data_IF_408295485131
#
_entry.id   IF_408295485131
#
_cell.length_a   1.000
_cell.length_b   1.000
_cell.length_c   1.000
_cell.angle_alpha   90.00
_cell.angle_beta   90.00
_cell.angle_gamma   90.00
#
_symmetry.space_group_name_H-M   'P 1'
#
loop_
_entity.id
_entity.type
_entity.pdbx_description
1 polymer ?
#
# COMPACT_ATOMS: atom_id res chain seq x y z
N UNK A 1 45.46 16.82 37.18
CA UNK A 1 44.36 16.30 36.16
C UNK A 1 44.03 14.30 36.45
N UNK A 2 43.24 13.84 37.25
CA UNK A 2 42.71 13.06 37.77
C UNK A 2 41.18 12.98 37.77
N UNK A 3 40.57 14.03 37.69
CA UNK A 3 39.39 13.94 38.58
C UNK A 3 38.46 14.17 37.12
N UNK A 4 38.65 14.60 36.11
CA UNK A 4 37.71 14.84 34.86
C UNK A 4 37.63 13.12 34.95
N UNK A 5 37.95 12.35 34.89
CA UNK A 5 37.80 10.71 34.20
C UNK A 5 36.55 10.02 35.26
N UNK A 6 36.61 10.09 36.51
CA UNK A 6 35.84 9.22 37.43
C UNK A 6 34.65 10.07 37.21
N UNK A 7 33.85 11.18 36.82
CA UNK A 7 32.77 11.76 36.08
C UNK A 7 31.91 11.25 35.64
N UNK A 8 32.55 11.16 33.98
CA UNK A 8 32.47 10.18 33.03
C UNK A 8 31.61 8.78 33.32
N UNK A 9 32.78 7.93 34.10
CA UNK A 9 32.45 6.65 33.85
C UNK A 9 30.82 6.49 35.37
N UNK A 10 30.81 7.78 35.85
CA UNK A 10 29.33 7.42 36.89
C UNK A 10 28.46 8.15 35.98
N UNK A 11 28.91 8.89 35.23
CA UNK A 11 27.76 9.54 34.53
C UNK A 11 26.80 8.47 33.11
N UNK A 12 27.71 7.59 32.68
CA UNK A 12 27.57 6.68 31.53
C UNK A 12 27.00 5.38 32.61
N UNK A 13 27.17 5.04 33.71
CA UNK A 13 26.49 4.16 34.83
C UNK A 13 24.88 4.40 35.26
N UNK A 14 24.83 5.61 35.32
CA UNK A 14 23.50 6.29 35.74
C UNK A 14 22.69 6.21 34.23
N UNK A 15 22.99 6.16 33.31
CA UNK A 15 22.22 6.09 32.32
C UNK A 15 21.66 4.91 31.92
N UNK A 16 22.87 3.86 31.86
CA UNK A 16 22.51 2.17 31.80
C UNK A 16 21.41 1.69 32.77
N UNK A 17 21.69 2.40 34.19
CA UNK A 17 20.70 1.90 34.87
C UNK A 17 18.91 2.12 34.99
N UNK A 18 19.23 3.09 33.90
CA UNK A 18 17.49 3.90 33.93
C UNK A 18 16.70 3.24 32.87
N UNK A 19 17.82 2.97 32.06
CA UNK A 19 17.17 2.09 30.57
C UNK A 19 16.16 0.60 30.89
N UNK A 20 16.14 0.18 32.07
CA UNK A 20 16.21 -1.00 32.18
C UNK A 20 14.15 -1.26 32.90
N UNK A 21 13.30 0.14 32.37
CA UNK A 21 11.96 -0.37 33.12
C UNK A 21 11.33 0.22 31.85
N UNK A 22 11.02 -0.27 30.47
CA UNK A 22 10.26 -0.69 29.80
C UNK A 22 8.96 -1.59 30.49
N UNK A 23 8.04 -1.24 30.73
CA UNK A 23 6.64 -2.01 30.70
C UNK A 23 6.00 -2.62 29.27
N UNK A 24 6.55 -3.03 28.53
CA UNK A 24 5.41 -3.45 27.68
C UNK A 24 4.07 -3.22 27.91
N UNK A 25 3.84 -2.06 27.14
CA UNK A 25 2.25 -2.26 27.21
C UNK A 25 1.53 -3.15 26.07
N UNK A 26 0.77 -4.29 26.82
CA UNK A 26 0.38 -5.15 25.94
C UNK A 26 -0.60 -4.70 24.64
N UNK A 27 -0.60 -4.68 23.61
CA UNK A 27 -1.65 -4.03 22.66
C UNK A 27 -2.28 -5.69 22.48
N UNK A 28 -4.06 -5.07 22.39
CA UNK A 28 -4.71 -6.23 21.95
C UNK A 28 -5.39 -6.13 20.63
N UNK A 29 -5.68 -7.05 20.04
CA UNK A 29 -5.86 -6.51 18.56
C UNK A 29 -8.04 -6.40 18.49
N UNK A 30 -8.83 -5.35 18.03
CA UNK A 30 -9.93 -5.57 18.15
C UNK A 30 -10.92 -6.92 17.83
N UNK A 31 -11.28 -7.45 18.31
CA UNK A 31 -12.55 -7.13 19.50
C UNK A 31 -11.12 -7.49 20.82
N UNK A 32 -10.40 -7.69 21.34
CA UNK A 32 -9.78 -8.01 22.17
C UNK A 32 -9.61 -7.00 23.07
N UNK A 33 -10.03 -7.08 24.54
CA UNK A 33 -9.16 -6.41 25.30
C UNK A 33 -8.61 -6.51 26.42
N UNK A 34 -7.91 -5.95 27.42
CA UNK A 34 -7.17 -6.33 28.42
C UNK A 34 -7.50 -6.58 29.97
N UNK A 35 -7.90 -7.86 30.27
CA UNK A 35 -8.40 -8.03 31.57
C UNK A 35 -7.57 -8.80 32.38
N UNK A 36 -6.64 -8.42 33.69
CA UNK A 36 -5.70 -9.18 34.22
C UNK A 36 -4.61 -9.46 33.54
N UNK A 37 -3.90 -8.45 32.49
CA UNK A 37 -2.83 -8.56 32.04
C UNK A 37 -2.58 -9.49 30.77
N UNK A 38 -3.83 -9.97 30.26
CA UNK A 38 -4.02 -10.82 29.22
C UNK A 38 -5.13 -10.42 28.28
N UNK A 39 -4.68 -10.62 26.78
CA UNK A 39 -5.96 -10.03 25.57
C UNK A 39 -7.14 -11.51 26.20
N UNK A 40 -8.26 -11.08 26.29
CA UNK A 40 -9.43 -11.69 26.01
C UNK A 40 -10.27 -10.84 25.06
N UNK A 41 -11.38 -11.68 24.45
CA UNK A 41 -12.74 -11.60 24.07
C UNK A 41 -13.93 -11.08 24.98
N UNK A 42 -14.13 -9.76 25.25
CA UNK A 42 -15.32 -9.60 26.15
C UNK A 42 -16.13 -9.15 25.38
N UNK A 43 -17.14 -9.96 24.79
CA UNK A 43 -17.76 -9.72 23.75
C UNK A 43 -19.30 -8.36 23.89
N UNK A 44 -19.77 -8.75 25.50
CA UNK A 44 -20.66 -8.02 26.11
C UNK A 44 -20.54 -7.14 27.16
N UNK A 45 -19.23 -6.95 26.83
CA UNK A 45 -18.63 -5.67 28.04
C UNK A 45 -18.20 -5.77 29.30
N UNK A 46 -18.73 -7.08 29.84
CA UNK A 46 -18.61 -7.07 31.23
C UNK A 46 -17.42 -7.22 32.31
N UNK A 47 -16.19 -6.72 31.72
CA UNK A 47 -15.17 -6.61 31.72
C UNK A 47 -14.73 -8.53 32.40
N UNK A 48 -15.40 -9.30 32.14
CA UNK A 48 -15.14 -11.08 32.52
C UNK A 48 -14.26 -11.37 31.31
N UNK A 49 -13.58 -12.37 31.51
CA UNK A 49 -12.81 -13.43 30.21
C UNK A 49 -13.93 -14.29 29.71
N UNK A 50 -14.73 -13.83 28.68
CA UNK A 50 -15.62 -15.34 28.48
C UNK A 50 -14.72 -16.31 27.73
N UNK A 51 -13.52 -16.66 28.35
CA UNK A 51 -13.18 -17.97 27.99
C UNK A 51 -13.67 -18.96 28.61
N UNK A 52 -14.37 -19.42 29.15
CA UNK A 52 -15.29 -20.49 30.03
C UNK A 52 -16.84 -20.49 29.59
N UNK A 53 -17.34 -19.28 28.84
CA UNK A 53 -18.98 -19.85 28.39
C UNK A 53 -19.02 -20.89 27.85
N UNK A 54 -19.26 -22.47 27.86
CA UNK A 54 -19.96 -23.22 27.31
C UNK A 54 -21.45 -22.42 26.71
N UNK A 55 -21.74 -22.01 25.83
CA UNK A 55 -22.90 -21.79 25.20
C UNK A 55 -23.88 -22.66 25.79
N UNK A 56 -24.96 -23.00 26.70
CA UNK A 56 -26.19 -23.42 27.33
C UNK A 56 -27.01 -22.57 27.46
N UNK A 57 -27.83 -21.75 27.11
CA UNK A 57 -29.14 -22.05 26.95
C UNK A 57 -30.36 -21.15 26.18
N UNK A 58 -31.61 -22.06 25.58
CA UNK A 58 -32.22 -21.72 25.49
C UNK A 58 -32.70 -21.19 23.77
N UNK A 59 -32.34 -21.75 22.28
CA UNK A 59 -33.00 -21.33 21.95
C UNK A 59 -33.91 -22.55 21.10
N UNK A 60 -34.81 -23.07 21.20
CA UNK A 60 -35.35 -24.28 20.90
C UNK A 60 -35.87 -24.17 19.55
N UNK A 61 -34.17 -25.25 18.90
CA UNK A 61 -34.29 -25.57 17.37
C UNK A 61 -34.16 -27.35 17.78
N UNK A 62 -35.12 -27.45 16.50
CA UNK A 62 -35.13 -29.17 16.60
C UNK A 62 -33.45 -29.65 15.93
N UNK A 63 -33.55 -30.92 16.42
CA UNK A 63 -32.07 -31.63 15.93
C UNK A 63 -31.85 -32.01 14.89
N UNK A 64 -30.59 -30.65 13.98
CA UNK A 64 -30.32 -31.18 13.06
C UNK A 64 -29.05 -31.98 13.39
N UNK A 65 -29.27 -33.47 13.27
CA UNK A 65 -28.34 -33.74 12.92
C UNK A 65 -27.08 -33.88 12.02
N UNK A 66 -26.27 -33.40 12.69
CA UNK A 66 -24.95 -33.61 11.50
C UNK A 66 -24.67 -34.44 11.10
N UNK A 67 -25.42 -34.88 10.08
CA UNK A 67 -24.61 -36.24 9.38
C UNK A 67 -23.15 -35.79 8.55
N UNK A 68 -22.43 -36.31 9.06
CA UNK A 68 -21.00 -36.91 8.78
C UNK A 68 -21.44 -37.33 7.49
N UNK A 69 -22.01 -36.92 6.30
CA UNK A 69 -22.39 -37.90 5.19
C UNK A 69 -21.05 -37.91 4.58
N UNK A 70 -20.32 -39.21 4.38
CA UNK A 70 -18.88 -39.11 4.32
C UNK A 70 -18.83 -38.67 2.48
N UNK A 71 -17.84 -38.26 2.71
CA UNK A 71 -17.47 -37.33 1.50
C UNK A 71 -17.14 -38.56 0.88
N UNK A 72 -17.76 -38.45 -0.71
CA UNK A 72 -17.77 -39.14 -1.92
C UNK A 72 -16.64 -39.40 -1.97
N UNK A 73 -15.23 -40.81 -2.40
CA UNK A 73 -14.65 -41.20 -2.70
C UNK A 73 -14.28 -40.47 -4.07
N UNK A 74 -13.35 -39.61 -4.01
CA UNK A 74 -13.03 -38.87 -5.70
C UNK A 74 -12.13 -40.03 -6.67
N UNK A 75 -12.49 -40.14 -7.50
CA UNK A 75 -11.92 -41.32 -8.54
C UNK A 75 -10.53 -41.35 -8.54
N UNK A 76 -9.73 -42.14 -8.18
CA UNK A 76 -8.36 -42.02 -8.05
C UNK A 76 -7.43 -41.89 -8.51
N UNK A 77 -8.00 -41.63 -10.19
CA UNK A 77 -7.09 -41.94 -11.57
C UNK A 77 -6.25 -41.04 -11.66
N UNK A 78 -5.13 -40.85 -11.65
CA UNK A 78 -3.92 -39.78 -12.20
C UNK A 78 -4.42 -39.02 -13.50
N UNK A 79 -4.98 -39.74 -14.56
CA UNK A 79 -5.44 -39.18 -15.70
C UNK A 79 -6.58 -37.56 -15.55
N UNK A 80 -6.91 -37.60 -14.88
CA UNK A 80 -7.84 -36.88 -14.19
C UNK A 80 -6.99 -35.42 -14.19
N UNK A 81 -6.36 -35.57 -13.25
CA UNK A 81 -5.28 -34.42 -12.84
C UNK A 81 -4.71 -33.68 -13.59
N UNK A 82 -4.17 -34.57 -14.49
CA UNK A 82 -3.28 -33.89 -15.54
C UNK A 82 -4.20 -33.49 -16.48
N UNK A 83 -5.24 -33.74 -17.06
CA UNK A 83 -6.16 -33.30 -17.88
C UNK A 83 -6.64 -31.84 -17.34
N UNK A 84 -7.46 -32.00 -15.49
CA UNK A 84 -7.41 -30.63 -14.96
C UNK A 84 -6.70 -29.74 -15.41
N UNK A 85 -5.27 -30.54 -14.97
CA UNK A 85 -3.64 -29.45 -15.39
C UNK A 85 -3.87 -28.48 -16.53
N UNK A 86 -4.05 -29.24 -17.38
CA UNK A 86 -4.26 -28.61 -19.17
C UNK A 86 -5.44 -27.82 -19.67
N UNK A 87 -6.55 -28.26 -18.94
CA UNK A 87 -7.92 -27.57 -18.75
C UNK A 87 -7.46 -26.00 -18.54
N UNK A 88 -7.09 -25.94 -17.18
CA UNK A 88 -6.48 -24.86 -16.51
C UNK A 88 -5.63 -23.91 -17.11
N UNK A 89 -4.69 -24.70 -17.55
CA UNK A 89 -3.42 -23.94 -18.23
C UNK A 89 -3.82 -23.46 -19.48
N UNK A 90 -4.78 -23.74 -20.33
CA UNK A 90 -5.20 -23.66 -21.85
C UNK A 90 -6.54 -22.45 -21.12
N UNK A 91 -6.80 -22.43 -20.25
CA UNK A 91 -7.54 -21.14 -19.90
C UNK A 91 -6.98 -20.03 -19.62
N UNK A 92 -5.90 -20.37 -19.31
CA UNK A 92 -4.81 -19.36 -18.53
C UNK A 92 -4.63 -18.39 -19.70
N UNK A 93 -3.63 -19.52 -20.52
CA UNK A 93 -3.30 -18.63 -21.84
C UNK A 93 -4.09 -18.49 -22.84
N UNK A 94 -5.45 -18.63 -22.59
CA UNK A 94 -6.60 -18.47 -23.53
C UNK A 94 -6.95 -16.50 -22.96
N UNK A 95 -6.10 -16.35 -21.95
CA UNK A 95 -6.95 -14.92 -21.12
C UNK A 95 -8.15 -15.50 -20.24
N UNK A 96 -8.77 -16.42 -20.65
CA UNK A 96 -10.53 -16.39 -20.42
C UNK A 96 -10.00 -16.84 -18.84
N UNK A 97 -10.10 -15.31 -17.96
CA UNK A 97 -10.12 -15.92 -16.16
C UNK A 97 -11.23 -15.95 -16.28
N UNK A 98 -12.35 -15.70 -17.04
CA UNK A 98 -13.52 -16.06 -16.46
C UNK A 98 -13.46 -17.23 -16.86
N UNK A 99 -13.64 -18.09 -17.37
CA UNK A 99 -13.63 -19.39 -17.64
C UNK A 99 -12.64 -19.78 -16.29
N UNK A 100 -11.21 -19.35 -16.05
CA UNK A 100 -10.52 -19.89 -15.42
C UNK A 100 -11.22 -19.91 -13.74
N UNK A 101 -11.46 -18.85 -13.53
CA UNK A 101 -12.32 -18.57 -12.50
C UNK A 101 -13.80 -19.82 -11.69
N UNK A 102 -14.31 -20.46 -12.98
CA UNK A 102 -15.01 -21.60 -12.74
C UNK A 102 -14.41 -22.95 -11.65
N UNK A 103 -13.12 -22.97 -12.35
CA UNK A 103 -12.15 -24.14 -12.21
C UNK A 103 -11.69 -23.89 -10.52
N UNK A 104 -12.23 -22.90 -10.12
CA UNK A 104 -11.43 -22.80 -8.61
C UNK A 104 -12.68 -23.38 -7.33
N UNK A 105 -11.85 -23.54 -6.58
CA UNK A 105 -13.19 -24.16 -5.54
C UNK A 105 -13.70 -23.00 -4.98
N UNK A 106 -15.37 -23.31 -4.16
CA UNK A 106 -16.33 -22.61 -3.48
C UNK A 106 -16.08 -22.13 -3.05
N UNK A 107 -14.56 -22.31 -2.13
CA UNK A 107 -14.14 -21.57 -0.92
C UNK A 107 -13.70 -20.44 -1.45
N UNK A 108 -12.75 -20.69 -2.50
CA UNK A 108 -11.89 -19.50 -3.14
C UNK A 108 -12.74 -18.56 -4.02
N UNK A 109 -13.85 -18.82 -4.50
CA UNK A 109 -14.57 -17.98 -5.43
C UNK A 109 -15.89 -17.28 -4.38
N UNK A 110 -15.77 -17.97 -3.29
CA UNK A 110 -16.87 -17.39 -2.08
C UNK A 110 -15.73 -15.91 -1.69
N UNK A 111 -14.54 -16.22 -1.78
CA UNK A 111 -13.80 -14.84 -1.29
C UNK A 111 -13.52 -13.75 -1.74
N UNK A 112 -13.74 -13.73 -3.33
CA UNK A 112 -13.04 -12.97 -4.31
C UNK A 112 -14.47 -12.96 -5.27
N UNK A 113 -15.48 -11.90 -5.26
CA UNK A 113 -16.34 -11.83 -6.68
C UNK A 113 -15.57 -12.45 -7.94
N UNK A 114 -16.30 -12.88 -8.69
CA UNK A 114 -16.19 -13.02 -10.55
C UNK A 114 -14.82 -12.10 -10.96
N UNK A 115 -16.15 -10.70 -11.11
CA UNK A 115 -15.59 -9.23 -11.62
C UNK A 115 -14.56 -8.75 -11.41
N UNK A 116 -14.22 -9.18 -10.41
CA UNK A 116 -12.93 -8.27 -9.22
C UNK A 116 -11.83 -9.36 -9.72
N UNK A 117 -11.95 -11.07 -9.46
CA UNK A 117 -10.85 -12.17 -9.96
C UNK A 117 -10.49 -11.58 -11.28
N UNK A 118 -11.09 -11.47 -12.72
CA UNK A 118 -11.03 -11.28 -13.74
C UNK A 118 -10.01 -10.20 -13.80
N UNK A 119 -10.60 -8.84 -13.53
CA UNK A 119 -9.96 -7.54 -13.50
C UNK A 119 -8.43 -7.86 -13.04
N UNK A 120 -8.22 -8.63 -11.81
CA UNK A 120 -7.26 -8.58 -10.71
C UNK A 120 -6.43 -9.40 -11.52
N UNK A 121 -6.97 -10.60 -12.14
CA UNK A 121 -5.84 -11.84 -12.75
C UNK A 121 -5.03 -11.23 -14.30
N UNK A 122 -6.03 -10.27 -14.85
CA UNK A 122 -5.80 -9.62 -16.01
C UNK A 122 -4.66 -8.40 -15.85
N UNK A 123 -4.65 -7.82 -15.13
CA UNK A 123 -3.54 -6.70 -14.22
C UNK A 123 -2.27 -7.33 -13.77
N UNK A 124 -2.55 -8.49 -12.97
CA UNK A 124 -1.18 -9.21 -12.81
C UNK A 124 -0.74 -9.69 -14.01
N UNK A 125 -1.36 -10.37 -14.35
CA UNK A 125 -0.92 -11.12 -15.80
C UNK A 125 -0.53 -10.07 -16.92
N UNK A 126 -0.62 -9.00 -17.46
CA UNK A 126 -0.11 -7.79 -18.19
C UNK A 126 0.88 -6.70 -17.32
N UNK A 127 0.90 -6.66 -16.20
CA UNK A 127 2.20 -6.56 -14.99
C UNK A 127 3.25 -7.62 -15.00
N UNK A 128 3.10 -8.52 -15.48
CA UNK A 128 4.20 -9.85 -15.40
C UNK A 128 4.48 -10.35 -16.72
N UNK A 129 3.89 -9.11 -18.19
CA UNK A 129 3.84 -9.87 -19.32
C UNK A 129 3.63 -11.68 -19.66
N UNK A 130 3.26 -11.83 -18.89
CA UNK A 130 2.66 -13.42 -19.01
C UNK A 130 2.27 -13.93 -20.49
N UNK A 131 3.54 -14.56 -21.33
CA UNK A 131 3.05 -14.82 -22.73
C UNK A 131 2.29 -16.12 -22.81
N UNK A 132 2.29 -16.90 -22.10
CA UNK A 132 2.40 -18.46 -21.89
C UNK A 132 2.42 -19.44 -20.67
N UNK A 133 1.81 -20.23 -20.38
CA UNK A 133 1.72 -20.60 -19.34
C UNK A 133 1.73 -22.10 -19.46
N UNK A 134 2.62 -22.98 -18.52
CA UNK A 134 2.87 -24.60 -18.95
C UNK A 134 2.68 -25.26 -17.85
N UNK A 135 1.85 -26.51 -17.68
CA UNK A 135 2.02 -27.44 -16.79
C UNK A 135 3.77 -27.72 -16.48
N UNK A 136 4.15 -27.44 -15.45
CA UNK A 136 5.23 -28.21 -15.11
C UNK A 136 5.28 -29.49 -14.43
N UNK A 137 4.73 -29.29 -13.71
CA UNK A 137 3.97 -30.78 -12.70
C UNK A 137 3.11 -31.10 -11.95
N UNK A 138 2.43 -32.64 -12.57
CA UNK A 138 1.45 -32.89 -11.74
C UNK A 138 2.10 -33.92 -11.18
N UNK A 139 1.41 -34.10 -9.49
CA UNK A 139 2.25 -35.00 -8.39
C UNK A 139 1.31 -35.32 -7.44
N UNK A 140 0.06 -36.26 -8.05
CA UNK A 140 -1.27 -36.51 -6.99
C UNK A 140 -1.55 -35.46 -7.48
N UNK A 141 -2.29 -34.81 -6.71
CA UNK A 141 -3.19 -33.71 -6.35
C UNK A 141 -2.45 -32.71 -6.38
N UNK A 142 -1.16 -32.23 -6.17
CA UNK A 142 -0.46 -31.29 -6.95
C UNK A 142 0.29 -30.64 -8.08
N UNK A 143 -0.74 -29.34 -8.14
CA UNK A 143 -0.18 -28.85 -9.88
C UNK A 143 0.83 -27.81 -9.88
N UNK A 144 2.08 -27.76 -10.12
CA UNK A 144 2.56 -26.62 -10.47
C UNK A 144 2.67 -26.17 -11.95
N UNK A 145 2.67 -25.05 -12.17
CA UNK A 145 2.78 -24.70 -13.60
C UNK A 145 3.71 -23.55 -13.80
N UNK A 146 4.29 -23.18 -15.01
CA UNK A 146 5.61 -22.63 -15.50
C UNK A 146 4.97 -21.25 -16.14
N UNK A 147 5.04 -20.06 -15.68
CA UNK A 147 4.87 -18.71 -16.51
C UNK A 147 6.10 -18.19 -17.35
N UNK A 148 5.70 -18.16 -18.68
CA UNK A 148 6.86 -17.81 -19.56
C UNK A 148 6.56 -15.98 -19.49
N UNK A 149 7.48 -15.34 -19.01
CA UNK A 149 7.60 -13.86 -19.28
C UNK A 149 8.42 -13.59 -20.05
N UNK A 150 8.33 -12.09 -20.68
CA UNK A 150 9.41 -11.76 -21.73
C UNK A 150 10.29 -11.33 -21.12
N UNK A 151 10.56 -11.42 -19.78
CA UNK A 151 12.28 -11.28 -18.94
C UNK A 151 12.02 -12.39 -18.21
N UNK A 152 13.47 -13.16 -18.75
CA UNK A 152 13.88 -14.61 -18.17
C UNK A 152 14.16 -14.53 -17.03
N UNK A 153 14.37 -13.36 -16.22
CA UNK A 153 15.10 -13.51 -15.15
C UNK A 153 14.05 -13.39 -14.10
N UNK A 154 12.74 -13.56 -14.52
CA UNK A 154 11.51 -13.34 -13.78
C UNK A 154 11.24 -14.99 -13.54
N UNK A 155 11.78 -15.15 -12.76
CA UNK A 155 11.16 -16.79 -12.53
C UNK A 155 10.02 -16.95 -11.50
N UNK A 156 8.60 -17.37 -12.29
CA UNK A 156 7.13 -17.10 -11.71
C UNK A 156 7.11 -18.38 -11.89
N UNK A 157 6.12 -19.26 -11.02
CA UNK A 157 5.36 -20.41 -11.09
C UNK A 157 4.38 -20.18 -10.52
N UNK A 158 3.39 -21.00 -11.20
CA UNK A 158 1.99 -21.12 -10.53
C UNK A 158 1.82 -22.64 -9.36
N UNK A 159 1.15 -22.70 -8.25
CA UNK A 159 1.03 -23.88 -7.73
C UNK A 159 -0.21 -23.92 -7.17
N UNK A 160 -1.15 -24.84 -6.71
CA UNK A 160 -2.17 -25.31 -6.70
C UNK A 160 -2.08 -26.68 -6.06
N UNK A 161 -3.70 -27.36 -5.33
CA UNK A 161 -3.97 -28.76 -5.44
C UNK A 161 -5.18 -29.10 -6.11
N UNK A 162 -5.69 -30.08 -6.77
CA UNK A 162 -6.68 -30.44 -7.51
C UNK A 162 -7.34 -30.84 -6.31
N UNK A 163 -9.10 -30.30 -6.03
CA UNK A 163 -9.74 -31.12 -5.30
C UNK A 163 -11.32 -31.20 -5.88
N UNK A 164 -11.44 -32.61 -5.26
CA UNK A 164 -12.99 -33.28 -5.74
C UNK A 164 -13.96 -31.95 -4.87
N UNK A 165 -14.68 -31.68 -5.23
CA UNK A 165 -15.96 -31.09 -4.90
C UNK A 165 -16.95 -30.28 -5.77
N UNK A 166 -18.43 -31.03 -5.25
CA UNK A 166 -19.62 -30.73 -6.12
C UNK A 166 -19.43 -31.37 -7.60
N UNK A 167 -18.87 -33.07 -7.86
CA UNK A 167 -18.61 -33.75 -8.79
C UNK A 167 -18.01 -33.05 -10.05
N UNK A 168 -16.73 -32.47 -9.36
CA UNK A 168 -15.91 -31.67 -10.32
C UNK A 168 -14.59 -31.76 -9.60
N UNK A 169 -13.76 -31.77 -10.71
CA UNK A 169 -12.02 -31.26 -10.14
C UNK A 169 -12.34 -29.66 -10.08
N UNK A 170 -11.69 -29.08 -8.91
CA UNK A 170 -11.09 -27.95 -8.25
C UNK A 170 -10.07 -27.54 -7.90
N UNK A 171 -9.35 -26.68 -8.37
CA UNK A 171 -7.89 -26.00 -8.31
C UNK A 171 -8.58 -25.20 -6.26
N UNK A 172 -7.96 -24.94 -5.70
CA UNK A 172 -7.29 -24.23 -4.44
C UNK A 172 -5.81 -23.99 -4.57
N UNK A 173 -5.74 -22.77 -4.78
CA UNK A 173 -4.47 -22.01 -5.14
C UNK A 173 -3.39 -22.17 -3.99
N UNK A 174 -2.30 -22.26 -3.77
CA UNK A 174 -0.93 -21.94 -2.91
C UNK A 174 -0.15 -20.90 -3.54
N UNK A 175 -0.24 -20.33 -4.22
CA UNK A 175 0.83 -19.10 -4.65
C UNK A 175 0.09 -18.21 -5.82
N UNK A 176 0.80 -17.51 -6.85
CA UNK A 176 -0.19 -16.71 -8.11
C UNK A 176 -1.65 -15.90 -7.51
N UNK A 177 -2.57 -16.67 -7.37
CA UNK A 177 -4.01 -15.99 -6.99
C UNK A 177 -3.96 -16.59 -5.18
N UNK A 178 -3.30 -17.37 -4.85
CA UNK A 178 -3.70 -17.31 -3.14
C UNK A 178 -4.42 -15.95 -2.86
N UNK A 179 -3.71 -14.65 -2.98
CA UNK A 179 -3.92 -13.66 -2.43
C UNK A 179 -4.32 -12.40 -3.04
N UNK A 180 -5.01 -13.03 -4.08
CA UNK A 180 -5.65 -12.35 -5.24
C UNK A 180 -5.71 -10.85 -5.13
N UNK A 181 -5.38 -9.39 -4.60
CA UNK A 181 -5.90 -8.75 -3.81
C UNK A 181 -5.14 -7.10 -4.66
N UNK A 182 -5.59 -6.26 -4.58
CA UNK A 182 -5.60 -4.87 -4.90
C UNK A 182 -3.77 -4.83 -4.79
N UNK A 183 -3.66 -4.66 -3.16
CA UNK A 183 -2.24 -4.42 -2.84
C UNK A 183 -1.35 -5.67 -3.88
N UNK A 184 -1.43 -6.84 -4.25
CA UNK A 184 -0.21 -7.67 -4.93
C UNK A 184 -0.12 -7.53 -5.84
N UNK A 185 -1.39 -6.22 -6.70
CA UNK A 185 -1.72 -6.08 -8.71
C UNK A 185 -0.85 -5.10 -8.40
N UNK A 186 -1.54 -4.07 -8.04
CA UNK A 186 -1.14 -2.35 -8.21
C UNK A 186 0.13 -2.13 -7.48
N UNK A 187 0.52 -2.95 -6.37
CA UNK A 187 1.98 -2.61 -5.44
C UNK A 187 1.41 -0.73 -4.69
N UNK A 188 2.40 0.00 -5.53
CA UNK A 188 2.31 1.26 -5.55
C UNK A 188 1.66 2.08 -6.15
N UNK A 189 1.44 1.64 -7.60
CA UNK A 189 0.72 2.45 -8.54
C UNK A 189 -0.60 2.89 -7.89
N UNK A 190 -0.25 3.81 -7.54
CA UNK A 190 -1.95 4.78 -7.25
C UNK A 190 -2.75 5.33 -7.98
N UNK A 191 -2.48 5.05 -9.03
CA UNK A 191 -3.76 4.89 -10.79
C UNK A 191 -4.21 3.40 -11.22
N UNK A 192 -3.36 2.72 -10.56
CA UNK A 192 -4.41 1.03 -10.46
C UNK A 192 -5.16 1.14 -9.54
N UNK A 193 -4.79 1.64 -8.58
CA UNK A 193 -5.85 1.45 -7.30
C UNK A 193 -6.78 2.53 -7.22
N UNK A 194 -6.82 3.89 -8.17
CA UNK A 194 -8.01 4.23 -8.24
C UNK A 194 -8.88 3.66 -9.57
N UNK A 195 -8.29 3.27 -10.58
CA UNK A 195 -9.00 2.66 -11.33
C UNK A 195 -9.45 1.13 -10.88
N UNK A 196 -9.08 0.61 -9.90
CA UNK A 196 -9.79 -0.27 -9.12
C UNK A 196 -10.99 -0.02 -8.38
N UNK A 197 -10.83 1.01 -7.73
CA UNK A 197 -11.66 1.39 -6.58
C UNK A 197 -13.05 2.14 -7.68
N UNK A 198 -12.67 2.50 -8.55
CA UNK A 198 -13.97 3.27 -9.32
C UNK A 198 -14.57 1.77 -10.19
N UNK A 199 -14.01 0.96 -10.62
CA UNK A 199 -14.45 -0.03 -11.31
C UNK A 199 -15.24 -0.45 -10.41
N UNK A 200 -14.91 -0.69 -9.36
CA UNK A 200 -15.99 -1.74 -8.25
C UNK A 200 -16.64 -1.37 -7.37
N UNK A 201 -16.34 0.27 -7.75
CA UNK A 201 -17.13 1.19 -6.45
C UNK A 201 -16.41 0.75 -5.24
N UNK A 202 -15.47 0.52 -4.12
CA UNK A 202 -14.83 0.38 -2.94
C UNK A 202 -14.48 1.64 -2.99
N UNK A 203 -14.65 2.69 -1.88
CA UNK A 203 -14.35 3.79 -1.07
C UNK A 203 -13.29 3.63 -0.86
N UNK A 204 -13.79 2.50 0.07
CA UNK A 204 -12.67 2.03 1.12
C UNK A 204 -10.80 1.95 0.64
N UNK A 205 -10.96 1.48 -0.33
CA UNK A 205 -9.84 0.64 -1.21
C UNK A 205 -8.98 2.35 -1.66
N UNK A 206 -9.72 3.36 -1.96
CA UNK A 206 -8.89 4.81 -2.32
C UNK A 206 -7.57 5.10 -0.84
N UNK A 207 -7.98 4.93 0.11
CA UNK A 207 -6.77 4.14 1.39
C UNK A 207 -5.17 3.68 0.76
N UNK A 208 -5.37 2.98 -0.02
CA UNK A 208 -4.17 2.06 -0.69
C UNK A 208 -4.18 3.53 -1.91
N UNK A 209 -4.41 4.68 -2.47
CA UNK A 209 -3.93 5.19 -3.35
C UNK A 209 -3.20 6.26 -3.28
N UNK A 210 -2.27 6.08 -2.53
CA UNK A 210 -1.03 7.01 -2.08
C UNK A 210 -1.28 8.39 -1.92
N UNK A 211 -0.60 9.18 -3.39
CA UNK A 211 -0.44 10.77 -3.26
C UNK A 211 -2.16 10.57 -4.27
N UNK A 212 -2.66 9.81 -4.53
CA UNK A 212 -3.75 10.05 -5.59
C UNK A 212 -5.29 9.62 -4.21
N UNK A 213 -5.08 9.80 -3.24
CA UNK A 213 -6.43 9.31 -1.90
C UNK A 213 -7.15 10.39 -2.21
N UNK A 214 -6.89 11.84 -2.26
CA UNK A 214 -8.13 13.17 -2.40
C UNK A 214 -9.22 12.58 -3.73
N UNK A 215 -8.31 12.60 -4.80
CA UNK A 215 -8.67 12.22 -5.93
C UNK A 215 -9.70 10.91 -6.21
N UNK A 216 -9.13 10.14 -5.47
CA UNK A 216 -9.95 8.74 -5.67
C UNK A 216 -10.84 8.53 -4.64
N UNK A 217 -11.60 9.14 -3.72
CA UNK A 217 -12.00 9.47 -2.73
C UNK A 217 -13.28 10.62 -3.25
N UNK A 218 -12.72 11.64 -4.06
CA UNK A 218 -14.02 12.71 -4.62
C UNK A 218 -14.39 11.98 -6.05
N UNK A 219 -13.94 10.94 -6.81
CA UNK A 219 -14.60 10.27 -7.49
C UNK A 219 -15.58 9.38 -7.03
N UNK A 220 -16.20 9.42 -5.87
CA UNK A 220 -17.15 9.01 -5.63
C UNK A 220 -18.20 10.00 -4.98
N UNK A 221 -17.81 11.30 -5.58
CA UNK A 221 -19.13 12.33 -4.89
C UNK A 221 -18.30 12.88 -3.89
N UNK A 222 -17.96 12.46 -3.07
CA UNK A 222 -17.49 13.10 -1.63
C UNK A 222 -16.87 14.82 -1.92
N UNK A 223 -17.42 15.63 -1.62
CA UNK A 223 -16.91 17.29 -1.20
C UNK A 223 -16.09 17.40 0.13
N UNK A 224 -14.71 17.68 -0.44
CA UNK A 224 -13.76 17.76 0.48
C UNK A 224 -13.51 19.19 0.70
N UNK A 225 -13.31 19.93 2.13
CA UNK A 225 -12.62 21.64 1.88
C UNK A 225 -11.73 21.33 1.91
N UNK A 226 -10.45 22.60 1.83
CA UNK A 226 -9.06 22.23 1.81
C UNK A 226 -9.07 21.81 3.01
N UNK A 227 -8.99 21.90 4.16
CA UNK A 227 -8.63 20.99 5.61
C UNK A 227 -9.21 19.94 5.78
N UNK A 228 -9.87 19.50 4.95
CA UNK A 228 -10.23 17.84 4.64
C UNK A 228 -8.92 17.27 3.77
N UNK A 229 -9.11 18.02 2.53
CA UNK A 229 -7.92 17.26 2.17
C UNK A 229 -6.81 17.08 2.23
N UNK A 230 -6.29 18.01 3.14
CA UNK A 230 -5.18 18.40 3.78
C UNK A 230 -4.71 17.24 4.87
N UNK A 231 -5.58 16.86 5.78
CA UNK A 231 -5.86 16.17 6.68
C UNK A 231 -6.07 14.91 6.10
N UNK A 232 -6.53 14.29 5.43
CA UNK A 232 -6.30 13.22 4.12
C UNK A 232 -5.01 13.31 3.91
N UNK A 233 -4.13 13.59 3.24
CA UNK A 233 -2.86 13.65 2.78
C UNK A 233 -1.79 13.74 3.90
N UNK A 234 -2.29 14.17 4.95
CA UNK A 234 -1.65 13.61 6.61
C UNK A 234 -1.54 12.23 7.12
N UNK A 235 -3.15 11.44 6.74
CA UNK A 235 -2.91 10.08 7.39
C UNK A 235 -1.84 9.20 6.33
N UNK A 236 -1.47 9.75 5.19
CA UNK A 236 -0.29 9.03 4.14
C UNK A 236 0.63 8.64 5.34
N UNK A 237 0.91 7.25 4.95
CA UNK A 237 1.97 6.88 5.52
C UNK A 237 3.31 7.18 4.87
N UNK A 238 3.62 6.59 3.28
CA UNK A 238 4.54 7.04 2.69
C UNK A 238 5.02 8.31 2.87
N UNK A 239 6.15 8.18 3.01
CA UNK A 239 7.07 10.08 2.57
C UNK A 239 6.78 10.77 1.57
N UNK A 240 7.14 10.23 0.13
CA UNK A 240 6.90 10.64 -1.10
C UNK A 240 5.12 10.61 -1.61
N UNK A 241 4.57 9.86 -1.20
CA UNK A 241 3.18 9.93 -1.49
C UNK A 241 2.18 11.13 -0.73
N UNK A 242 2.80 11.14 0.23
CA UNK A 242 2.52 12.26 1.38
C UNK A 242 2.59 13.61 1.10
N UNK A 243 4.02 13.97 0.28
CA UNK A 243 4.33 14.88 -0.44
C UNK A 243 4.21 14.95 -1.38
N UNK A 244 3.51 14.33 -2.27
CA UNK A 244 3.05 14.66 -3.72
C UNK A 244 1.70 14.95 -3.33
N UNK A 245 0.73 14.17 -2.42
CA UNK A 245 -0.35 14.74 -1.89
C UNK A 245 -0.76 16.04 -1.59
N UNK A 246 -0.10 16.42 -0.79
CA UNK A 246 0.07 18.14 0.06
C UNK A 246 0.38 19.04 -0.72
N UNK A 247 1.04 18.48 -1.59
CA UNK A 247 1.96 19.79 -2.66
C UNK A 247 0.46 19.92 -3.51
N UNK A 248 -0.28 18.64 -4.13
CA UNK A 248 -1.76 18.89 -4.90
C UNK A 248 -3.04 19.69 -4.51
N UNK A 249 -2.93 19.76 -3.13
CA UNK A 249 -3.55 19.99 -2.25
C UNK A 249 -3.15 21.80 -2.48
N UNK A 250 -2.05 22.07 -1.79
CA UNK A 250 -1.61 23.17 -1.73
C UNK A 250 -1.56 24.50 -2.61
N UNK A 251 -1.18 23.36 -4.32
CA UNK A 251 -1.55 24.29 -5.41
C UNK A 251 -2.87 24.22 -5.87
N UNK A 252 -3.83 23.22 -5.56
CA UNK A 252 -5.45 23.23 -5.97
C UNK A 252 -5.78 24.50 -5.38
N UNK A 253 -5.24 24.82 -4.42
CA UNK A 253 -6.24 26.07 -3.37
C UNK A 253 -5.29 27.30 -3.35
N UNK A 254 -3.99 27.39 -4.16
CA UNK A 254 -3.15 28.74 -3.87
C UNK A 254 -3.07 28.75 -2.28
N UNK A 255 -2.73 27.68 -1.59
CA UNK A 255 -1.99 27.90 -0.17
C UNK A 255 -0.86 26.61 -0.10
N UNK A 256 -0.33 27.89 0.39
CA UNK A 256 1.33 27.22 0.68
C UNK A 256 1.49 26.88 2.49
N UNK A 257 0.16 27.09 3.44
CA UNK A 257 0.46 26.57 4.84
C UNK A 257 0.43 24.77 4.72
N UNK A 258 -0.34 23.98 3.98
CA UNK A 258 -0.39 22.96 3.79
C UNK A 258 1.37 22.33 3.63
N UNK A 259 2.24 23.08 2.69
CA UNK A 259 3.56 22.69 2.94
C UNK A 259 4.31 22.89 3.82
N UNK A 260 3.78 22.99 4.82
CA UNK A 260 4.64 23.01 6.45
C UNK A 260 4.57 21.82 7.03
N UNK A 261 3.66 21.33 6.66
CA UNK A 261 3.34 19.99 6.81
C UNK A 261 4.26 18.97 6.72
N UNK A 262 5.23 18.68 5.90
CA UNK A 262 6.40 18.30 5.45
C UNK A 262 7.44 18.59 6.41
N UNK A 263 8.10 17.35 6.68
CA UNK A 263 8.95 17.39 7.40
C UNK A 263 10.63 17.56 6.70
N UNK A 264 10.60 17.17 5.56
CA UNK A 264 11.85 17.10 4.51
C UNK A 264 11.87 18.46 4.18
N UNK A 265 13.32 19.73 4.03
CA UNK A 265 13.11 20.90 3.54
C UNK A 265 13.28 20.66 2.27
N UNK A 266 13.59 19.95 1.43
CA UNK A 266 13.49 20.06 -0.12
C UNK A 266 12.07 19.88 -0.57
N UNK A 267 11.19 18.92 -0.07
CA UNK A 267 9.85 18.39 -0.56
C UNK A 267 8.93 19.65 0.03
N UNK A 268 9.40 20.51 1.27
CA UNK A 268 8.59 21.59 1.67
C UNK A 268 8.91 23.01 0.99
N UNK A 269 10.07 22.64 0.67
CA UNK A 269 10.43 24.15 -0.53
C UNK A 269 9.76 23.83 -2.15
N UNK A 270 10.21 22.82 -2.42
CA UNK A 270 9.77 22.21 -3.63
C UNK A 270 7.80 22.43 -3.95
N UNK A 271 7.00 21.97 -2.83
CA UNK A 271 5.80 22.59 -2.79
C UNK A 271 5.67 24.28 -2.70
N UNK A 272 6.41 24.96 -2.11
CA UNK A 272 6.14 26.27 -1.81
C UNK A 272 6.87 27.04 -3.35
N UNK A 273 7.48 25.94 -4.27
CA UNK A 273 7.18 26.91 -5.43
C UNK A 273 6.51 26.37 -6.04
N UNK A 274 6.06 25.08 -6.41
CA UNK A 274 4.79 25.28 -6.95
C UNK A 274 3.77 26.03 -6.62
N UNK A 275 3.45 26.13 -5.52
CA UNK A 275 2.57 27.41 -5.27
C UNK A 275 2.42 28.76 -5.86
N UNK A 276 4.09 29.10 -5.37
CA UNK A 276 4.21 30.44 -6.04
C UNK A 276 4.15 30.19 -7.63
N UNK A 277 4.40 29.38 -8.47
CA UNK A 277 4.57 28.94 -10.37
C UNK A 277 2.63 29.25 -10.12
N UNK A 278 2.02 28.91 -9.43
CA UNK A 278 0.37 28.90 -10.11
C UNK A 278 0.20 30.29 -9.72
N UNK A 279 0.83 31.50 -8.61
CA UNK A 279 0.49 32.73 -8.27
C UNK A 279 1.20 33.90 -9.09
N UNK A 280 2.14 32.92 -10.52
CA UNK A 280 2.95 33.47 -11.51
C UNK A 280 4.15 34.79 -9.97
N UNK A 281 3.93 33.98 -9.26
CA UNK A 281 5.32 35.14 -8.67
C UNK A 281 6.18 34.54 -7.67
N UNK A 282 7.44 34.23 -8.40
CA UNK A 282 8.92 34.15 -7.95
C UNK A 282 9.30 34.47 -6.51
N UNK A 283 8.62 35.78 -6.37
CA UNK A 283 9.28 36.80 -5.21
C UNK A 283 8.42 35.77 -4.09
N UNK A 284 7.73 35.24 -3.80
CA UNK A 284 6.72 34.16 -3.11
C UNK A 284 7.91 33.30 -2.26
N UNK A 285 8.86 32.43 -3.01
CA UNK A 285 9.98 31.99 -2.67
C UNK A 285 10.95 32.73 -1.82
N UNK A 286 11.14 33.85 -1.88
CA UNK A 286 12.23 34.79 -1.23
C UNK A 286 11.63 35.17 0.19
N UNK A 287 10.16 35.30 0.14
CA UNK A 287 9.34 35.34 1.09
C UNK A 287 9.15 34.98 2.08
N UNK A 288 9.22 33.48 2.02
CA UNK A 288 8.98 32.46 2.42
C UNK A 288 10.05 31.99 3.14
N UNK A 289 11.51 32.52 2.40
CA UNK A 289 12.70 32.93 3.00
C UNK A 289 12.87 33.05 4.29
N UNK A 290 12.34 34.22 4.20
CA UNK A 290 12.61 35.75 4.68
C UNK A 290 12.40 35.63 6.07
N UNK A 291 12.03 34.12 6.91
CA UNK A 291 11.82 33.64 8.45
C UNK A 291 13.35 32.82 8.29
N UNK A 292 13.69 32.35 7.46
CA UNK A 292 14.89 31.57 7.96
C UNK A 292 16.08 32.24 8.06
N UNK A 293 17.23 31.98 9.33
CA UNK A 293 18.32 32.89 8.85
C UNK A 293 19.93 32.58 9.01
N UNK A 294 19.58 30.89 8.45
CA UNK A 294 20.95 30.18 8.48
C UNK A 294 21.47 29.83 7.31
N UNK A 295 22.88 29.50 7.22
CA UNK A 295 23.40 28.88 5.95
C UNK A 295 23.07 28.05 4.82
N UNK A 296 21.98 27.06 5.83
CA UNK A 296 21.06 25.97 4.94
C UNK A 296 19.84 27.12 4.20
N UNK A 297 19.73 27.91 4.25
CA UNK A 297 18.80 28.76 3.51
C UNK A 297 18.90 29.06 1.77
N UNK A 298 20.38 28.94 1.07
CA UNK A 298 20.37 28.98 -0.12
C UNK A 298 19.83 27.35 -0.96
N UNK A 299 19.79 26.88 -0.07
CA UNK A 299 19.82 24.92 -0.34
C UNK A 299 17.92 24.96 -0.47
N UNK A 300 17.44 25.69 0.57
CA UNK A 300 16.17 25.41 0.81
C UNK A 300 15.56 26.37 -0.52
N UNK A 301 15.80 28.01 -0.78
CA UNK A 301 15.40 28.86 -1.36
C UNK A 301 15.35 28.01 -3.21
N UNK A 302 17.00 27.32 -3.64
CA UNK A 302 16.78 26.60 -4.57
C UNK A 302 15.78 25.45 -4.64
N UNK A 303 15.38 24.91 -4.21
CA UNK A 303 14.14 23.63 -4.17
C UNK A 303 12.94 24.82 -4.56
N UNK A 304 12.52 25.59 -3.60
CA UNK A 304 11.57 26.52 -4.26
C UNK A 304 11.44 27.16 -5.42
N UNK A 305 12.82 27.97 -5.99
CA UNK A 305 12.93 27.97 -7.64
C UNK A 305 12.83 26.98 -8.45
N UNK A 306 13.55 25.78 -7.93
CA UNK A 306 13.42 25.14 -8.97
C UNK A 306 12.08 24.51 -9.14
N UNK A 307 11.58 23.96 -8.28
CA UNK A 307 9.88 23.84 -8.42
C UNK A 307 8.67 24.48 -9.09
N UNK A 308 8.88 26.57 -8.67
CA UNK A 308 8.66 27.07 -9.68
C UNK A 308 8.95 27.44 -10.73
N UNK A 309 10.45 26.86 -11.27
CA UNK A 309 10.79 26.77 -13.17
C UNK A 309 10.33 25.47 -13.72
N UNK A 310 10.33 24.22 -13.17
CA UNK A 310 9.67 22.77 -13.32
C UNK A 310 8.06 23.22 -14.14
N UNK A 311 7.29 24.12 -13.45
CA UNK A 311 5.65 24.52 -13.85
C UNK A 311 5.59 25.49 -14.43
N UNK A 312 6.30 26.29 -14.54
CA UNK A 312 6.53 27.76 -15.36
C UNK A 312 7.09 27.87 -16.66
N UNK A 313 8.20 26.80 -16.86
CA UNK A 313 9.12 27.01 -18.06
C UNK A 313 10.12 28.13 -18.09
N UNK A 314 9.70 28.75 -16.89
CA UNK A 314 10.68 29.94 -16.71
C UNK A 314 12.25 30.32 -16.11
N UNK A 315 12.92 29.94 -16.80
CA UNK A 315 14.39 30.02 -16.54
C UNK A 315 14.80 31.55 -16.62
N UNK A 316 14.25 32.44 -16.39
CA UNK A 316 14.69 33.82 -16.09
C UNK A 316 15.00 34.13 -14.73
N UNK A 317 13.71 33.33 -13.74
CA UNK A 317 13.86 32.99 -12.16
C UNK A 317 15.44 33.02 -11.92
N UNK A 318 15.57 31.80 -12.23
CA UNK A 318 17.33 31.37 -12.16
C UNK A 318 18.33 32.42 -12.04
N UNK A 319 18.18 33.51 -12.99
CA UNK A 319 18.96 34.70 -13.25
C UNK A 319 19.27 35.94 -11.47
N UNK A 320 17.78 35.75 -11.06
CA UNK A 320 17.78 36.37 -10.13
C UNK A 320 18.52 36.12 -8.88
N UNK A 321 18.35 34.16 -8.64
CA UNK A 321 19.44 34.47 -7.55
C UNK A 321 21.21 34.44 -7.63
N UNK A 322 21.29 35.46 -8.40
CA UNK A 322 22.68 35.72 -8.33
C UNK A 322 22.87 37.27 -7.35
N UNK A 323 22.81 36.77 -6.05
CA UNK A 323 23.26 37.64 -5.10
C UNK A 323 24.56 37.29 -4.62
N UNK A 324 25.51 38.00 -4.72
CA UNK A 324 26.82 38.55 -4.18
C UNK A 324 27.94 37.71 -4.23
N UNK A 325 28.08 37.14 -5.52
CA UNK A 325 29.68 36.34 -5.87
C UNK A 325 30.35 35.43 -5.20
N UNK A 326 29.21 34.31 -4.77
CA UNK A 326 29.43 33.76 -3.47
C UNK A 326 29.52 32.00 -4.68
N UNK A 327 30.29 31.34 -4.73
CA UNK A 327 30.68 30.21 -5.29
C UNK A 327 29.21 29.41 -4.77
N UNK A 328 28.97 29.07 -3.86
CA UNK A 328 27.46 28.07 -3.86
C UNK A 328 26.41 28.34 -4.89
N UNK A 329 25.88 29.85 -5.12
CA UNK A 329 24.86 30.34 -5.47
C UNK A 329 24.98 30.08 -7.46
N UNK A 330 26.65 30.18 -7.49
CA UNK A 330 27.12 29.44 -8.69
C UNK A 330 26.43 28.07 -9.22
N UNK A 331 26.50 27.11 -8.00
CA UNK A 331 26.38 25.78 -8.32
C UNK A 331 25.04 25.81 -8.83
N UNK A 332 24.03 26.36 -7.32
CA UNK A 332 22.59 26.31 -7.77
C UNK A 332 21.78 26.74 -8.74
N UNK A 333 22.82 28.28 -9.14
CA UNK A 333 21.99 28.44 -10.70
C UNK A 333 22.49 27.51 -11.67
N UNK A 334 23.72 26.54 -12.05
CA UNK A 334 23.66 25.76 -12.83
C UNK A 334 22.88 24.37 -12.76
N UNK A 335 22.30 23.98 -11.50
CA UNK A 335 21.26 23.11 -11.36
C UNK A 335 20.29 23.63 -11.48
N UNK A 336 19.87 25.04 -11.32
CA UNK A 336 18.79 25.38 -11.54
C UNK A 336 18.52 25.55 -13.79
N UNK A 337 19.55 25.47 -14.37
CA UNK A 337 19.72 25.12 -15.52
C UNK A 337 19.75 24.14 -16.59
N UNK A 338 19.97 23.11 -15.22
CA UNK A 338 19.74 21.61 -16.05
C UNK A 338 18.78 20.64 -15.39
N UNK A 339 17.88 20.97 -15.24
CA UNK A 339 16.19 20.90 -15.15
C UNK A 339 15.59 20.94 -16.64
#
# INVERSE_FOLDING_TARGET
>A
MKIFGLGLVIAVLLILLTAGCTTQKILCEPPNSIINNACCVDTNKNNVCDNKEDVSAASEEAPMQSQMQSKPAAPKENSDSKTFANTFASAWKAQDFAKLYTLFSEEYRASLPKEEFVWLSQKKNAALNVEDVRVYRVAGDVIEYDLITDDPRIKNSARGVVIWELDAYRHRPFNYFKSLSVTDVCGENSSCVVEYAKTFKKEDVCDLAGSQRVACRQSFGMKYTYDDERALCNEIPDYFDKAECIQNVSVKYGRPDACWDLSEDPQLFGCLGHVAALSRNPQLCWDYMKNFTFVGDKIKHAYCIRGYVEETNDYTVCKQMKHGGNIIVGAMEEECYKL
#
